data_IF_782848553120
#
_entry.id   IF_782848553120
#
_cell.length_a   1.000
_cell.length_b   1.000
_cell.length_c   1.000
_cell.angle_alpha   90.00
_cell.angle_beta   90.00
_cell.angle_gamma   90.00
#
_symmetry.space_group_name_H-M   'P 1'
#
loop_
_entity.id
_entity.type
_entity.pdbx_description
1 polymer ?
#
# COMPACT_ATOMS: atom_id res chain seq x y z
N UNK A 1 -15.06 5.34 -11.28
CA UNK A 1 -14.17 5.33 -9.67
C UNK A 1 -15.31 5.04 -8.77
N UNK A 2 -14.93 4.44 -7.76
CA UNK A 2 -16.25 4.56 -6.71
C UNK A 2 -14.85 4.98 -5.57
N UNK A 3 -15.45 5.74 -5.25
CA UNK A 3 -15.12 6.47 -3.44
C UNK A 3 -15.22 5.56 -2.73
N UNK A 4 -13.92 5.63 -1.64
CA UNK A 4 -13.66 4.52 -0.59
C UNK A 4 -14.73 5.29 0.27
N UNK A 5 -15.25 6.37 0.54
CA UNK A 5 -15.60 7.85 1.70
C UNK A 5 -16.98 6.90 2.46
N UNK A 6 -17.95 5.84 1.61
CA UNK A 6 -18.72 5.50 2.17
C UNK A 6 -18.16 3.46 3.22
N UNK A 7 -17.21 3.41 2.66
CA UNK A 7 -16.12 2.09 3.10
C UNK A 7 -16.18 2.30 4.17
N UNK A 8 -16.44 0.95 5.49
CA UNK A 8 -15.46 1.32 6.48
C UNK A 8 -14.05 0.51 6.25
N UNK A 9 -12.67 0.73 7.74
CA UNK A 9 -11.66 0.35 7.18
C UNK A 9 -11.52 -0.85 7.28
N UNK A 10 -12.46 -2.25 7.70
CA UNK A 10 -12.24 -3.40 7.35
C UNK A 10 -12.96 -3.65 5.89
N UNK A 11 -13.46 -3.16 5.43
CA UNK A 11 -13.84 -3.54 3.93
C UNK A 11 -12.90 -3.23 3.19
N UNK A 12 -12.39 -2.33 3.39
CA UNK A 12 -11.61 -1.45 2.41
C UNK A 12 -9.88 -2.64 2.65
N UNK A 13 -9.87 -3.16 3.78
CA UNK A 13 -8.56 -4.14 4.25
C UNK A 13 -9.13 -5.61 3.40
N UNK A 14 -10.37 -5.74 3.97
CA UNK A 14 -10.79 -7.16 2.75
C UNK A 14 -10.62 -7.10 1.51
N UNK A 15 -11.00 -5.67 1.28
CA UNK A 15 -11.06 -5.34 -0.17
C UNK A 15 -9.27 -6.16 -0.71
N UNK A 16 -8.28 -4.98 -0.55
CA UNK A 16 -6.73 -5.00 -0.40
C UNK A 16 -6.52 -6.99 0.03
N UNK A 17 -7.01 -7.63 0.83
CA UNK A 17 -6.57 -8.91 1.13
C UNK A 17 -6.99 -9.72 -0.44
N UNK A 18 -8.40 -9.42 -0.82
CA UNK A 18 -8.57 -10.01 -1.99
C UNK A 18 -7.85 -9.57 -2.80
N UNK A 19 -7.79 -8.27 -2.98
CA UNK A 19 -6.77 -8.24 -4.51
C UNK A 19 -5.59 -8.49 -4.76
N UNK A 20 -4.87 -8.92 -3.31
CA UNK A 20 -3.67 -9.70 -3.42
C UNK A 20 -3.47 -11.05 -3.34
N UNK A 21 -4.55 -11.57 -2.68
CA UNK A 21 -4.97 -13.24 -3.04
C UNK A 21 -4.87 -13.10 -4.74
N UNK A 22 -5.74 -12.34 -5.03
CA UNK A 22 -5.70 -12.69 -6.85
C UNK A 22 -4.54 -12.09 -7.73
N UNK A 23 -4.02 -11.15 -7.54
CA UNK A 23 -2.44 -11.23 -7.65
C UNK A 23 -1.65 -12.07 -7.65
N UNK A 24 -1.42 -12.63 -6.47
CA UNK A 24 -0.40 -13.25 -5.94
C UNK A 24 -0.97 -14.82 -6.91
N UNK A 25 -2.08 -15.48 -6.94
CA UNK A 25 -2.10 -16.48 -7.97
C UNK A 25 -2.06 -16.33 -9.23
N UNK A 26 -1.92 -15.45 -9.43
CA UNK A 26 -1.39 -14.98 -11.08
C UNK A 26 -0.20 -15.01 -11.20
N UNK A 27 0.51 -14.70 -10.47
CA UNK A 27 1.97 -14.36 -9.91
C UNK A 27 2.89 -15.43 -9.75
N UNK A 28 1.83 -16.87 -9.21
CA UNK A 28 2.74 -18.03 -8.99
C UNK A 28 2.50 -18.82 -9.82
N UNK A 29 1.84 -18.38 -10.65
CA UNK A 29 1.74 -19.18 -12.57
C UNK A 29 2.83 -18.85 -13.43
N UNK A 30 3.37 -17.90 -13.29
CA UNK A 30 4.22 -17.33 -13.97
C UNK A 30 5.76 -17.69 -13.64
N UNK A 31 6.27 -18.66 -14.79
CA UNK A 31 7.62 -18.87 -14.38
C UNK A 31 9.04 -18.18 -15.03
N UNK A 32 8.46 -16.73 -15.45
CA UNK A 32 9.81 -16.39 -15.55
C UNK A 32 8.80 -14.65 -15.37
N UNK A 33 9.68 -13.78 -14.60
CA UNK A 33 9.85 -12.55 -14.28
C UNK A 33 9.82 -11.42 -15.46
N UNK A 34 10.51 -12.25 -16.43
CA UNK A 34 10.44 -11.16 -18.21
C UNK A 34 8.85 -11.69 -19.12
N UNK A 35 7.90 -12.52 -17.99
CA UNK A 35 6.74 -12.47 -18.48
C UNK A 35 5.92 -11.04 -18.95
N UNK A 36 5.45 -10.71 -20.10
CA UNK A 36 4.38 -10.04 -20.54
C UNK A 36 3.14 -9.78 -20.44
N UNK A 37 2.53 -8.88 -20.12
CA UNK A 37 1.48 -8.43 -19.34
C UNK A 37 1.04 -9.08 -21.17
N UNK A 38 -0.24 -9.11 -21.42
CA UNK A 38 -1.30 -9.04 -22.62
C UNK A 38 -1.67 -7.86 -23.60
N UNK A 39 -1.73 -7.17 -22.05
CA UNK A 39 -2.11 -5.67 -22.54
C UNK A 39 -1.75 -4.68 -22.21
N UNK A 40 -0.62 -3.70 -22.69
CA UNK A 40 -0.46 -2.61 -22.21
C UNK A 40 -1.06 -1.74 -21.02
N UNK A 41 0.09 -1.30 -19.97
CA UNK A 41 -0.59 -0.96 -18.98
C UNK A 41 0.40 0.44 -18.61
N UNK A 42 0.17 1.41 -17.67
CA UNK A 42 0.94 2.46 -17.15
C UNK A 42 1.55 3.32 -18.43
N UNK A 43 0.74 3.48 -19.42
CA UNK A 43 0.91 4.39 -20.53
C UNK A 43 2.78 3.96 -21.53
N UNK A 44 2.53 2.67 -21.05
CA UNK A 44 3.85 1.77 -21.85
C UNK A 44 3.42 0.78 -22.19
N UNK A 45 4.47 0.49 -23.27
CA UNK A 45 4.01 -1.31 -23.64
C UNK A 45 4.24 -2.64 -22.64
N UNK A 46 3.70 -3.51 -23.07
CA UNK A 46 3.35 -4.54 -22.66
C UNK A 46 5.21 -5.08 -21.37
N UNK A 47 3.86 -4.49 -20.00
CA UNK A 47 4.68 -4.73 -18.97
C UNK A 47 5.48 -6.10 -18.78
N UNK A 48 6.50 -6.50 -17.95
CA UNK A 48 7.07 -7.48 -17.31
C UNK A 48 6.30 -7.75 -16.26
N UNK A 49 5.99 -8.64 -15.73
CA UNK A 49 6.01 -9.71 -13.99
C UNK A 49 7.21 -8.39 -13.52
N UNK A 50 8.41 -8.56 -13.82
CA UNK A 50 9.31 -7.80 -13.02
C UNK A 50 9.02 -6.73 -12.73
N UNK A 51 9.12 -5.71 -14.23
CA UNK A 51 8.12 -4.16 -13.93
C UNK A 51 7.07 -3.87 -12.94
N UNK A 52 6.22 -4.82 -13.04
CA UNK A 52 5.15 -4.98 -11.69
C UNK A 52 5.68 -4.98 -10.52
N UNK A 53 6.29 -5.85 -10.17
CA UNK A 53 7.14 -6.56 -8.80
C UNK A 53 7.40 -4.99 -8.20
N UNK A 54 8.78 -4.27 -9.01
CA UNK A 54 9.22 -3.35 -8.54
C UNK A 54 8.48 -2.34 -8.25
N UNK A 55 7.78 -1.92 -9.41
CA UNK A 55 6.16 -0.79 -9.58
C UNK A 55 5.65 -1.03 -8.06
N UNK A 56 5.24 -2.18 -8.03
CA UNK A 56 4.25 -2.38 -6.47
C UNK A 56 5.08 -2.03 -5.27
N UNK A 57 6.55 -2.20 -5.06
CA UNK A 57 7.46 -2.28 -4.16
C UNK A 57 7.45 -0.82 -3.85
N UNK A 58 7.85 0.25 -5.22
CA UNK A 58 7.87 1.69 -5.01
C UNK A 58 6.53 2.20 -4.53
N UNK A 59 5.33 2.39 -5.37
CA UNK A 59 4.24 2.33 -4.43
C UNK A 59 4.15 2.17 -3.22
N UNK A 60 3.94 1.09 -2.98
CA UNK A 60 3.87 0.76 -1.07
C UNK A 60 5.13 1.02 -0.29
N UNK A 61 5.98 1.46 -0.84
CA UNK A 61 7.24 2.77 -0.02
C UNK A 61 6.55 4.04 -0.14
N UNK A 62 6.04 4.65 -1.14
CA UNK A 62 5.65 5.72 -0.99
C UNK A 62 4.06 6.24 0.04
N UNK A 63 3.56 5.24 -0.72
CA UNK A 63 2.27 5.31 0.61
C UNK A 63 2.87 5.40 1.98
N UNK A 64 3.67 4.17 2.43
CA UNK A 64 4.14 4.36 3.58
C UNK A 64 5.03 5.54 4.11
N UNK A 65 5.36 6.13 3.23
CA UNK A 65 6.13 7.78 3.81
C UNK A 65 5.14 8.51 3.99
N UNK A 66 3.78 8.67 3.20
CA UNK A 66 3.04 9.62 3.48
C UNK A 66 2.08 9.26 4.60
N UNK A 67 1.74 7.98 4.85
CA UNK A 67 1.72 7.65 6.18
C UNK A 67 1.84 7.81 7.42
N UNK A 68 3.81 8.03 7.59
CA UNK A 68 4.43 7.88 8.43
C UNK A 68 4.34 9.98 9.03
N UNK A 69 4.66 10.42 7.49
CA UNK A 69 4.30 12.01 7.87
C UNK A 69 2.99 12.24 8.48
N UNK A 70 1.53 11.45 7.71
CA UNK A 70 0.83 12.20 8.46
C UNK A 70 0.55 11.43 10.01
N UNK A 71 1.25 10.63 10.12
CA UNK A 71 0.17 10.21 11.48
C UNK A 71 2.05 10.31 12.74
N UNK A 72 2.97 11.17 12.29
CA UNK A 72 3.98 12.09 13.20
C UNK A 72 3.70 12.53 13.86
N UNK A 73 3.08 13.50 13.59
CA UNK A 73 2.15 14.50 15.00
C UNK A 73 1.53 13.73 15.84
N UNK A 74 0.53 12.72 15.54
CA UNK A 74 -0.20 11.98 16.33
C UNK A 74 0.91 11.30 17.32
N UNK A 75 1.84 10.58 16.84
CA UNK A 75 3.35 9.67 17.42
C UNK A 75 4.20 10.63 18.33
N UNK A 76 4.32 12.17 18.22
CA UNK A 76 5.36 12.89 18.89
C UNK A 76 4.74 13.65 19.75
N UNK A 77 3.33 13.94 19.51
CA UNK A 77 2.03 14.71 20.16
C UNK A 77 1.87 13.73 21.48
N UNK A 78 1.89 12.24 21.55
CA UNK A 78 1.74 11.20 22.64
C UNK A 78 3.08 11.41 23.72
N UNK A 79 4.42 11.57 22.93
CA UNK A 79 5.81 11.87 23.96
C UNK A 79 5.86 13.21 24.74
N UNK A 80 4.84 14.14 24.06
CA UNK A 80 5.37 15.59 24.43
C UNK A 80 4.42 15.92 25.89
N UNK A 81 3.63 15.10 26.54
CA UNK A 81 2.92 15.22 27.72
C UNK A 81 3.98 14.81 29.33
N UNK A 82 4.33 16.70 29.67
CA UNK A 82 5.21 16.09 30.93
C UNK A 82 4.29 15.78 32.38
N UNK A 83 5.13 14.69 32.62
CA UNK A 83 4.71 14.21 33.78
C UNK A 83 3.82 15.35 34.90
N UNK A 84 2.80 15.15 35.37
CA UNK A 84 2.58 16.24 36.40
C UNK A 84 3.24 16.47 37.43
N UNK A 85 3.25 17.32 37.49
CA UNK A 85 4.06 18.25 38.92
C UNK A 85 2.91 18.01 40.27
N UNK A 86 3.76 17.16 40.91
CA UNK A 86 2.55 17.03 42.25
C UNK A 86 3.04 17.91 42.93
N UNK A 87 2.72 19.05 43.50
CA UNK A 87 2.48 20.01 44.49
C UNK A 87 1.67 19.53 45.90
N UNK A 88 2.42 19.36 46.91
CA UNK A 88 1.83 19.18 48.15
C UNK A 88 1.86 20.52 48.70
#
# INVERSE_FOLDING_TARGET
MRSAENDTVAEVADLYLEAWARSRAVAERLTSLDSKAPRPSFGKGPVTLRWVMVHMLEETACHAGHLDLLTDPLRTGRASQPAGTIQS
#
